data_IF_326371574818
#
_entry.id   IF_326371574818
#
_cell.length_a   1.000
_cell.length_b   1.000
_cell.length_c   1.000
_cell.angle_alpha   90.00
_cell.angle_beta   90.00
_cell.angle_gamma   90.00
#
_symmetry.space_group_name_H-M   'P 1'
#
loop_
_entity.id
_entity.type
_entity.pdbx_description
1 polymer ?
#
# COMPACT_ATOMS: atom_id res chain seq x y z
N UNK A 1 -53.80 1.29 -14.01
CA UNK A 1 -52.89 0.95 -13.15
C UNK A 1 -51.69 1.20 -13.15
N UNK A 2 -50.83 2.38 -12.28
CA UNK A 2 -49.73 3.03 -12.24
C UNK A 2 -48.83 1.70 -11.12
N UNK A 3 -47.95 0.99 -11.24
CA UNK A 3 -47.09 0.15 -10.52
C UNK A 3 -46.13 1.59 -9.61
N UNK A 4 -46.14 0.74 -8.52
CA UNK A 4 -45.49 1.32 -7.71
C UNK A 4 -43.90 1.01 -7.88
N UNK A 5 -43.04 2.20 -7.70
CA UNK A 5 -41.80 1.46 -8.11
C UNK A 5 -41.31 0.95 -6.75
N UNK A 6 -40.49 -0.44 -6.63
CA UNK A 6 -39.90 -0.84 -5.65
C UNK A 6 -38.94 -0.57 -4.73
N UNK A 7 -38.52 -1.06 -3.48
CA UNK A 7 -38.14 -0.19 -2.36
C UNK A 7 -36.31 0.14 -2.84
N UNK A 8 -36.29 -0.78 -3.74
CA UNK A 8 -34.50 -0.85 -4.38
C UNK A 8 -34.33 0.39 -4.99
N UNK A 9 -35.43 0.63 -6.05
CA UNK A 9 -35.74 2.01 -6.84
C UNK A 9 -35.32 3.02 -6.31
N UNK A 10 -36.03 3.45 -5.50
CA UNK A 10 -36.04 4.56 -4.46
C UNK A 10 -34.41 4.60 -3.55
N UNK A 11 -33.65 3.58 -3.40
CA UNK A 11 -32.81 3.63 -2.29
C UNK A 11 -31.40 3.98 -3.64
N UNK A 12 -31.65 3.42 -4.93
CA UNK A 12 -30.64 3.75 -6.27
C UNK A 12 -30.67 5.05 -6.48
N UNK A 13 -31.75 5.77 -6.75
CA UNK A 13 -32.29 7.10 -6.56
C UNK A 13 -31.83 7.77 -5.51
N UNK A 14 -31.66 7.94 -4.69
CA UNK A 14 -31.46 8.79 -3.55
C UNK A 14 -30.20 8.81 -3.25
N UNK A 15 -29.13 7.82 -3.59
CA UNK A 15 -27.37 7.77 -3.26
C UNK A 15 -26.76 8.50 -4.94
N UNK A 16 -27.34 8.56 -6.00
CA UNK A 16 -27.05 9.34 -7.33
C UNK A 16 -27.53 10.66 -6.30
N UNK A 17 -28.16 11.20 -6.18
CA UNK A 17 -29.00 12.84 -5.64
C UNK A 17 -27.47 13.07 -4.76
N UNK A 18 -27.26 12.39 -3.41
CA UNK A 18 -25.86 12.76 -2.45
C UNK A 18 -24.40 12.88 -3.42
N UNK A 19 -24.89 11.88 -4.58
CA UNK A 19 -23.19 12.12 -5.01
C UNK A 19 -23.16 13.88 -6.77
N UNK A 20 -24.61 13.88 -6.50
CA UNK A 20 -24.88 15.05 -7.54
C UNK A 20 -24.57 16.40 -6.67
N UNK A 21 -25.11 16.60 -5.45
CA UNK A 21 -25.01 17.54 -4.11
C UNK A 21 -23.61 18.15 -3.70
N UNK A 22 -22.41 16.97 -3.94
CA UNK A 22 -21.30 17.29 -3.67
C UNK A 22 -20.07 17.82 -4.17
N UNK A 23 -20.45 18.09 -5.56
CA UNK A 23 -19.61 18.90 -6.19
C UNK A 23 -20.18 20.38 -6.93
N UNK A 24 -19.12 21.36 -6.78
CA UNK A 24 -19.35 22.38 -6.75
C UNK A 24 -19.97 23.73 -5.53
N UNK A 25 -18.38 23.54 -4.45
CA UNK A 25 -18.50 24.96 -3.79
C UNK A 25 -16.71 25.17 -4.10
N UNK A 26 -16.46 26.16 -5.05
CA UNK A 26 -15.65 26.63 -5.47
C UNK A 26 -15.64 27.77 -5.16
N UNK A 27 -14.84 27.40 -3.07
CA UNK A 27 -14.49 28.67 -2.35
C UNK A 27 -13.01 29.18 -3.04
N UNK A 28 -12.97 30.08 -4.51
CA UNK A 28 -11.71 30.90 -4.56
C UNK A 28 -11.59 31.66 -3.10
N UNK A 29 -10.36 31.66 -2.91
CA UNK A 29 -10.42 32.02 -1.42
C UNK A 29 -8.70 32.71 -2.38
N UNK A 30 -9.02 34.32 -2.73
CA UNK A 30 -7.96 34.83 -2.69
C UNK A 30 -6.48 34.56 -1.53
N UNK A 31 -5.77 33.84 -1.88
CA UNK A 31 -4.37 33.69 -1.26
C UNK A 31 -3.85 35.46 -1.51
N UNK A 32 -4.07 36.33 -0.45
CA UNK A 32 -3.25 37.62 -0.71
C UNK A 32 -1.64 37.21 -0.34
N UNK A 33 -1.04 37.65 -1.49
CA UNK A 33 0.42 37.56 -1.75
C UNK A 33 0.83 39.13 -0.58
N UNK A 34 1.14 38.25 0.11
CA UNK A 34 2.11 39.64 1.56
C UNK A 34 2.69 38.65 2.25
N UNK A 35 3.64 38.86 2.29
CA UNK A 35 4.81 38.34 3.57
C UNK A 35 5.78 37.14 2.80
N UNK A 36 6.99 37.60 2.33
CA UNK A 36 8.24 36.55 2.32
C UNK A 36 8.29 36.49 3.85
N UNK A 37 8.44 35.51 4.28
CA UNK A 37 9.29 35.38 5.95
C UNK A 37 10.56 35.49 5.95
N UNK A 38 10.67 36.64 6.34
CA UNK A 38 11.52 36.99 7.26
C UNK A 38 12.86 36.09 7.27
N UNK A 39 14.04 35.50 6.70
CA UNK A 39 15.37 34.55 6.92
C UNK A 39 15.64 34.89 8.54
N UNK A 40 15.56 33.78 9.29
CA UNK A 40 16.11 34.23 10.61
C UNK A 40 17.15 34.63 10.41
N UNK A 41 17.54 35.93 11.57
CA UNK A 41 18.64 36.44 11.73
C UNK A 41 19.69 35.17 12.12
N UNK A 42 21.30 35.00 11.57
CA UNK A 42 22.52 33.67 11.84
C UNK A 42 22.83 33.85 13.13
N UNK A 43 22.65 35.46 13.64
CA UNK A 43 22.93 35.20 14.85
C UNK A 43 22.03 35.11 15.98
N UNK A 44 20.96 35.06 16.05
CA UNK A 44 19.68 34.40 16.41
C UNK A 44 19.41 32.95 16.77
N UNK A 45 19.91 32.32 15.66
CA UNK A 45 19.83 30.84 15.78
C UNK A 45 20.99 30.32 16.29
N UNK A 46 22.50 30.94 16.21
CA UNK A 46 23.86 31.02 16.95
C UNK A 46 23.18 30.80 18.54
N UNK A 47 22.44 31.95 18.73
CA UNK A 47 22.41 32.05 20.42
C UNK A 47 21.41 31.13 21.13
N UNK A 48 20.79 30.64 19.94
CA UNK A 48 19.53 28.93 20.38
C UNK A 48 20.19 27.65 20.54
N UNK A 49 21.21 27.35 19.64
CA UNK A 49 21.63 26.36 19.48
C UNK A 49 22.73 26.49 20.71
N UNK A 50 23.28 27.71 21.21
CA UNK A 50 24.18 27.54 22.52
C UNK A 50 23.82 27.49 23.68
N UNK A 51 22.16 27.95 23.75
CA UNK A 51 21.83 27.76 25.10
C UNK A 51 20.78 26.16 25.13
N UNK A 52 20.36 25.92 23.88
CA UNK A 52 20.19 24.09 23.72
C UNK A 52 21.19 23.32 24.06
N UNK A 53 22.84 23.32 23.61
CA UNK A 53 23.76 22.85 24.13
C UNK A 53 24.27 22.92 25.59
N UNK A 54 23.89 24.36 26.39
CA UNK A 54 24.12 24.46 28.03
C UNK A 54 23.17 23.58 28.67
N UNK A 55 22.11 23.30 28.15
CA UNK A 55 20.75 22.73 28.65
C UNK A 55 20.93 21.24 28.94
N UNK A 56 21.54 20.82 27.82
CA UNK A 56 22.00 19.16 27.59
C UNK A 56 23.13 18.76 28.30
N UNK A 57 24.46 19.47 29.20
CA UNK A 57 25.27 19.44 29.56
C UNK A 57 24.90 19.10 31.07
N UNK A 58 23.66 19.50 31.51
CA UNK A 58 23.34 18.62 33.22
C UNK A 58 22.21 17.73 33.10
N UNK A 59 22.38 16.82 32.27
CA UNK A 59 21.78 15.52 32.13
C UNK A 59 22.36 14.69 32.84
N UNK A 60 22.36 13.88 33.54
CA UNK A 60 23.20 12.43 33.49
C UNK A 60 23.00 11.77 32.57
N UNK A 61 24.29 11.41 31.49
CA UNK A 61 23.99 10.55 30.34
C UNK A 61 23.78 8.99 30.56
N UNK A 62 22.21 9.20 31.17
CA UNK A 62 21.59 7.83 30.89
C UNK A 62 22.22 6.87 29.92
N UNK A 63 23.26 5.76 30.17
CA UNK A 63 23.53 4.73 28.61
C UNK A 63 22.47 4.45 28.09
N UNK A 64 22.40 4.46 26.63
CA UNK A 64 21.42 3.66 26.03
C UNK A 64 21.19 2.01 26.89
N UNK A 65 19.61 2.03 27.03
CA UNK A 65 19.75 0.64 27.53
C UNK A 65 20.12 -0.37 26.46
N UNK A 66 21.09 -1.65 27.03
CA UNK A 66 21.53 -2.60 25.99
C UNK A 66 20.33 -3.52 25.36
N UNK A 67 20.59 -2.91 23.95
CA UNK A 67 19.90 -3.49 23.44
C UNK A 67 19.98 -5.35 23.19
N UNK A 68 18.80 -5.33 23.78
CA UNK A 68 18.73 -7.08 23.42
C UNK A 68 18.96 -7.22 22.31
N UNK A 69 20.16 -8.16 22.17
CA UNK A 69 20.24 -8.81 20.82
C UNK A 69 19.59 -9.94 20.02
N UNK A 70 18.71 -10.22 20.99
CA UNK A 70 17.70 -11.25 20.49
C UNK A 70 16.41 -10.36 19.89
N UNK A 71 16.59 -8.88 20.31
CA UNK A 71 15.50 -7.95 19.63
C UNK A 71 15.47 -7.97 18.41
N UNK A 72 17.25 -7.29 18.24
CA UNK A 72 18.41 -6.82 17.25
C UNK A 72 17.69 -7.72 16.34
N UNK A 73 17.81 -9.05 16.37
CA UNK A 73 17.84 -10.11 15.65
C UNK A 73 16.90 -10.57 14.86
N UNK A 74 15.66 -10.31 15.87
CA UNK A 74 14.53 -10.01 15.30
C UNK A 74 13.54 -8.88 14.57
N UNK A 75 14.25 -7.88 15.00
CA UNK A 75 14.09 -6.67 14.12
C UNK A 75 14.56 -6.62 12.61
N UNK A 76 16.25 -7.56 12.84
CA UNK A 76 16.67 -7.73 11.35
C UNK A 76 15.81 -8.80 10.50
N UNK A 77 15.67 -9.85 10.75
CA UNK A 77 14.91 -10.91 9.81
C UNK A 77 13.10 -10.39 9.44
N UNK A 78 13.12 -9.50 10.57
CA UNK A 78 11.30 -8.53 10.10
C UNK A 78 11.86 -7.78 8.86
N UNK A 79 12.86 -7.29 9.12
CA UNK A 79 13.01 -6.30 8.09
C UNK A 79 13.69 -6.44 6.91
N UNK A 80 14.31 -7.20 6.72
CA UNK A 80 15.16 -8.28 5.21
C UNK A 80 13.78 -8.19 4.28
N UNK A 81 13.86 -7.84 3.16
CA UNK A 81 13.44 -7.80 1.70
C UNK A 81 13.80 -8.59 0.52
N UNK A 82 13.11 -9.19 -0.27
CA UNK A 82 13.81 -9.48 -1.31
C UNK A 82 13.09 -8.85 -2.71
N UNK A 83 13.60 -9.26 -3.73
CA UNK A 83 12.24 -8.92 -5.04
C UNK A 83 11.22 -10.05 -5.20
N UNK A 84 10.09 -9.33 -5.73
CA UNK A 84 8.89 -10.25 -6.20
C UNK A 84 9.45 -10.91 -7.32
N UNK A 85 10.01 -10.94 -8.38
CA UNK A 85 10.17 -11.55 -9.55
C UNK A 85 11.74 -11.25 -9.80
N UNK A 86 12.30 -12.39 -10.46
CA UNK A 86 13.98 -11.77 -11.07
C UNK A 86 13.93 -10.99 -12.13
N UNK A 87 13.08 -10.79 -13.07
CA UNK A 87 13.20 -9.37 -13.61
C UNK A 87 11.46 -8.83 -13.82
N UNK A 88 11.07 -7.79 -14.21
CA UNK A 88 9.90 -6.99 -14.01
C UNK A 88 9.97 -5.38 -14.46
N UNK A 89 8.53 -5.13 -15.18
CA UNK A 89 8.47 -3.98 -15.64
C UNK A 89 7.15 -3.30 -14.27
N UNK A 90 7.79 -1.74 -14.24
CA UNK A 90 6.75 -1.56 -13.46
C UNK A 90 5.48 -0.75 -14.32
N UNK A 91 4.40 -1.62 -14.47
CA UNK A 91 3.15 -1.33 -15.09
C UNK A 91 1.99 0.07 -15.04
N UNK A 92 2.39 -0.19 -13.54
CA UNK A 92 1.62 1.29 -12.81
C UNK A 92 1.73 1.60 -11.66
N UNK A 93 1.83 2.95 -11.60
CA UNK A 93 2.28 3.80 -10.14
C UNK A 93 1.52 3.79 -9.42
N UNK A 94 2.00 4.48 -8.21
CA UNK A 94 1.04 4.18 -6.88
C UNK A 94 -0.18 4.87 -7.24
N UNK A 95 -1.32 3.82 -7.03
CA UNK A 95 -2.73 3.40 -7.25
C UNK A 95 -3.98 2.98 -6.13
N UNK A 96 -4.66 2.84 -6.23
CA UNK A 96 -5.79 1.83 -5.14
C UNK A 96 -6.25 2.69 -3.83
N UNK A 97 -5.58 3.83 -3.58
CA UNK A 97 -6.37 4.76 -2.11
C UNK A 97 -7.78 4.63 -2.03
N UNK A 98 -8.59 4.92 -3.58
CA UNK A 98 -10.16 4.39 -3.74
C UNK A 98 -10.79 3.14 -3.15
N UNK A 99 -9.56 2.23 -3.08
CA UNK A 99 -9.81 0.79 -2.30
C UNK A 99 -9.75 0.52 -0.70
N UNK A 100 -8.73 1.64 -0.49
CA UNK A 100 -8.61 1.37 1.28
C UNK A 100 -6.79 0.60 1.18
N UNK A 101 -6.28 0.94 0.08
CA UNK A 101 -4.56 0.67 -0.13
C UNK A 101 -3.97 1.38 -1.15
N UNK A 102 -2.68 1.39 -0.89
CA UNK A 102 -1.68 2.15 -2.01
C UNK A 102 -0.97 1.03 -2.42
N UNK A 103 -0.80 0.63 -3.95
CA UNK A 103 -0.47 -0.36 -4.11
C UNK A 103 0.52 0.38 -5.73
N UNK A 104 1.30 -0.81 -6.51
CA UNK A 104 1.98 -0.70 -7.57
C UNK A 104 1.94 -1.83 -8.53
N UNK A 105 1.18 -1.73 -9.84
CA UNK A 105 1.21 -2.98 -10.73
C UNK A 105 2.53 -3.03 -10.91
N UNK A 106 2.72 -4.39 -11.43
CA UNK A 106 4.89 -4.73 -11.66
C UNK A 106 4.12 -6.15 -12.62
N UNK A 107 4.96 -6.45 -13.75
CA UNK A 107 4.68 -7.66 -14.75
C UNK A 107 5.89 -8.01 -14.94
N UNK A 108 5.98 -9.51 -15.06
CA UNK A 108 6.62 -10.19 -15.63
C UNK A 108 6.36 -11.29 -16.62
N UNK A 109 5.02 -11.63 -16.72
CA UNK A 109 4.81 -12.22 -17.86
C UNK A 109 3.81 -13.09 -17.28
N UNK A 110 3.10 -13.99 -18.07
CA UNK A 110 2.01 -15.45 -17.68
C UNK A 110 2.86 -16.10 -17.01
N UNK A 111 2.61 -16.81 -15.84
CA UNK A 111 3.06 -18.30 -15.11
C UNK A 111 4.78 -17.49 -14.84
N UNK A 112 5.34 -16.35 -14.77
CA UNK A 112 6.37 -16.04 -14.24
C UNK A 112 6.11 -16.14 -13.00
N UNK A 113 7.26 -16.73 -12.36
CA UNK A 113 7.34 -16.96 -10.60
C UNK A 113 7.35 -15.60 -9.94
N UNK A 114 6.03 -15.83 -8.95
CA UNK A 114 5.99 -14.64 -7.91
C UNK A 114 7.15 -15.17 -6.71
N UNK A 115 7.72 -14.25 -5.99
CA UNK A 115 8.77 -14.49 -4.68
C UNK A 115 7.92 -13.79 -3.83
N UNK A 116 7.97 -14.08 -2.21
CA UNK A 116 7.46 -13.30 -1.43
C UNK A 116 8.90 -12.38 -1.03
N UNK A 117 8.68 -11.33 -0.83
CA UNK A 117 9.01 -10.10 -0.94
C UNK A 117 9.86 -10.23 0.73
N UNK A 118 9.04 -10.50 1.89
CA UNK A 118 9.43 -10.40 3.37
C UNK A 118 9.59 -12.20 3.64
N UNK A 119 10.03 -12.03 4.62
CA UNK A 119 9.82 -13.14 5.74
C UNK A 119 8.28 -12.77 6.31
N UNK A 120 7.75 -14.06 7.12
CA UNK A 120 6.07 -13.67 7.59
C UNK A 120 5.34 -14.86 7.42
N UNK A 121 4.15 -14.69 7.86
CA UNK A 121 3.24 -16.02 8.33
C UNK A 121 2.16 -15.29 7.08
N UNK A 122 1.30 -16.75 6.27
CA UNK A 122 0.37 -16.17 5.23
C UNK A 122 -0.94 -15.89 6.21
N UNK A 123 -1.36 -14.68 6.13
CA UNK A 123 -2.57 -14.69 7.03
C UNK A 123 -4.15 -14.27 6.43
N UNK A 124 -4.03 -14.70 5.21
CA UNK A 124 -4.88 -14.24 3.97
C UNK A 124 -4.88 -14.72 2.44
N UNK A 125 -5.70 -15.37 1.93
CA UNK A 125 -5.37 -16.14 0.55
C UNK A 125 -6.97 -16.40 0.09
N UNK A 126 -7.18 -16.64 -0.63
CA UNK A 126 -8.67 -16.81 -1.46
C UNK A 126 -8.81 -15.51 -2.43
N UNK A 127 -10.27 -15.28 -2.62
CA UNK A 127 -10.73 -14.38 -3.55
C UNK A 127 -11.03 -13.17 -2.51
N UNK A 128 -11.25 -11.87 -3.64
CA UNK A 128 -12.05 -10.63 -3.09
C UNK A 128 -13.24 -10.73 -3.35
N UNK A 129 -14.24 -9.81 -2.97
CA UNK A 129 -15.15 -9.34 -3.64
C UNK A 129 -15.39 -9.27 -5.17
N UNK A 130 -14.60 -8.78 -5.91
CA UNK A 130 -14.23 -8.92 -7.31
C UNK A 130 -13.94 -10.03 -7.99
N UNK A 131 -13.41 -11.34 -7.21
CA UNK A 131 -13.22 -12.02 -7.91
C UNK A 131 -11.62 -12.12 -8.08
N UNK A 132 -10.87 -11.29 -7.31
CA UNK A 132 -9.17 -10.85 -7.80
C UNK A 132 -8.83 -12.10 -6.70
N UNK A 133 -7.83 -12.80 -7.28
CA UNK A 133 -7.40 -13.85 -6.32
C UNK A 133 -6.26 -12.82 -5.59
N UNK A 134 -5.98 -13.47 -4.19
CA UNK A 134 -5.08 -12.57 -3.29
C UNK A 134 -4.18 -13.75 -2.85
N UNK A 135 -2.99 -13.05 -1.84
CA UNK A 135 -2.04 -13.92 -0.89
C UNK A 135 -1.86 -12.60 0.17
N UNK A 136 -2.06 -12.47 1.11
CA UNK A 136 -1.52 -11.27 2.23
C UNK A 136 0.05 -12.68 3.00
N UNK A 137 0.91 -11.35 3.56
CA UNK A 137 1.36 -11.95 4.17
C UNK A 137 1.92 -11.16 5.37
N UNK A 138 2.23 -11.17 6.28
CA UNK A 138 2.36 -10.69 7.15
C UNK A 138 3.74 -10.78 8.28
N UNK A 139 4.49 -10.03 8.78
CA UNK A 139 5.13 -10.19 9.69
C UNK A 139 5.14 -8.44 10.88
N UNK A 140 5.69 -8.75 12.01
CA UNK A 140 5.97 -7.77 12.63
C UNK A 140 5.70 -6.43 12.44
N UNK A 141 6.68 -6.33 11.31
CA UNK A 141 7.47 -4.78 10.32
C UNK A 141 6.05 -4.67 9.32
N UNK A 142 5.65 -5.36 8.39
CA UNK A 142 5.22 -5.51 6.89
C UNK A 142 4.15 -6.15 6.93
N UNK A 143 3.01 -5.75 6.15
CA UNK A 143 1.94 -6.36 5.78
C UNK A 143 1.97 -6.46 4.33
N UNK A 144 2.40 -7.52 3.45
CA UNK A 144 1.82 -7.45 1.63
C UNK A 144 1.36 -8.22 1.77
N UNK A 145 0.41 -7.40 0.72
CA UNK A 145 -0.93 -8.16 -0.44
C UNK A 145 0.03 -7.99 -1.98
N UNK A 146 -0.41 -9.15 -2.40
CA UNK A 146 -0.37 -9.99 -3.91
C UNK A 146 -1.57 -10.11 -4.61
N UNK A 147 -1.63 -9.50 -5.38
CA UNK A 147 -3.00 -9.96 -6.31
C UNK A 147 -2.82 -10.31 -7.30
N UNK A 148 -4.23 -11.12 -7.91
CA UNK A 148 -3.69 -11.50 -10.02
C UNK A 148 -3.50 -12.62 -10.09
N UNK A 149 -2.47 -13.31 -8.97
CA UNK A 149 -1.74 -14.49 -9.16
C UNK A 149 -2.09 -15.90 -8.78
N UNK A 150 -1.86 -16.75 -9.07
CA UNK A 150 -2.29 -18.36 -8.87
C UNK A 150 -1.42 -18.68 -7.48
N UNK A 151 -1.64 -18.72 -6.17
CA UNK A 151 -0.99 -18.75 -4.94
C UNK A 151 -1.60 -20.64 -4.46
N UNK A 152 -0.73 -21.09 -4.23
CA UNK A 152 -0.31 -22.22 -3.57
C UNK A 152 -0.38 -23.06 -1.96
N UNK A 153 -0.04 -21.31 -1.27
CA UNK A 153 -0.26 -21.44 0.28
C UNK A 153 -1.63 -21.79 0.88
N UNK A 154 -1.72 -21.81 1.82
CA UNK A 154 -2.41 -21.90 2.91
C UNK A 154 -2.37 -20.58 4.33
N UNK A 155 -3.35 -20.17 4.31
CA UNK A 155 -3.43 -19.55 5.94
C UNK A 155 -2.47 -20.23 7.20
N UNK A 156 -1.83 -19.40 7.93
CA UNK A 156 -0.80 -20.43 8.70
C UNK A 156 0.74 -20.74 8.17
N UNK A 157 0.82 -20.52 6.91
CA UNK A 157 2.01 -21.21 6.41
C UNK A 157 3.01 -19.96 6.81
N UNK A 158 4.35 -20.56 6.93
CA UNK A 158 5.53 -19.42 7.15
C UNK A 158 6.27 -19.72 6.04
N UNK A 159 6.56 -18.32 5.18
CA UNK A 159 7.74 -18.41 4.41
C UNK A 159 8.80 -17.12 4.60
N UNK A 160 10.02 -17.79 4.04
CA UNK A 160 10.86 -16.57 3.53
C UNK A 160 11.13 -15.70 2.26
N UNK A 161 11.89 -14.21 2.83
CA UNK A 161 12.14 -13.67 1.69
C UNK A 161 12.62 -14.46 0.43
N UNK A 162 12.35 -14.34 -0.19
CA UNK A 162 13.09 -15.40 -1.84
C UNK A 162 12.23 -16.39 -2.58
N UNK A 163 11.20 -16.97 -1.04
CA UNK A 163 10.54 -18.07 -0.89
C UNK A 163 9.19 -17.85 -2.29
N UNK A 164 9.36 -18.98 -3.18
CA UNK A 164 8.05 -19.03 -4.08
C UNK A 164 7.26 -19.15 -3.44
N UNK A 165 5.64 -18.26 -3.87
CA UNK A 165 4.54 -17.92 -3.16
C UNK A 165 3.55 -18.22 -4.58
N UNK A 166 4.11 -18.13 -5.41
CA UNK A 166 3.24 -18.64 -6.90
C UNK A 166 3.47 -18.02 -7.94
N UNK A 167 2.64 -17.96 -9.01
CA UNK A 167 2.79 -17.26 -10.45
C UNK A 167 1.86 -16.49 -10.67
N UNK A 168 2.69 -15.20 -11.67
CA UNK A 168 2.06 -14.66 -12.09
C UNK A 168 0.80 -14.62 -12.98
N UNK A 169 -0.68 -14.08 -13.29
CA UNK A 169 -1.75 -14.68 -13.65
C UNK A 169 -2.55 -13.12 -13.92
N UNK A 170 -3.97 -13.24 -14.65
CA UNK A 170 -4.68 -12.22 -14.37
C UNK A 170 -6.29 -12.13 -13.94
N UNK A 171 -6.28 -13.29 -13.21
CA UNK A 171 -7.44 -13.64 -12.24
C UNK A 171 -8.06 -12.67 -11.80
N UNK A 172 -9.31 -12.14 -11.93
CA UNK A 172 -10.20 -11.50 -11.66
C UNK A 172 -10.37 -9.53 -12.25
N UNK A 173 -10.46 -8.71 -12.08
CA UNK A 173 -10.31 -7.48 -13.02
C UNK A 173 -9.31 -6.63 -13.25
N UNK A 174 -8.93 -7.67 -13.68
CA UNK A 174 -7.52 -7.22 -14.64
C UNK A 174 -7.61 -6.05 -15.94
N UNK A 175 -6.88 -5.33 -16.50
CA UNK A 175 -7.22 -4.48 -17.51
C UNK A 175 -5.58 -4.38 -18.41
N UNK A 176 -6.29 -3.80 -19.92
CA UNK A 176 -5.17 -3.96 -20.86
C UNK A 176 -4.44 -2.35 -20.42
N UNK A 177 -3.61 -2.12 -21.56
CA UNK A 177 -3.24 -0.96 -21.40
C UNK A 177 -4.20 0.04 -22.14
N UNK A 178 -4.83 0.19 -22.77
CA UNK A 178 -6.19 0.53 -23.93
C UNK A 178 -7.44 0.82 -22.23
N UNK A 179 -7.38 0.06 -21.42
CA UNK A 179 -8.79 -0.11 -20.40
C UNK A 179 -9.75 -0.85 -20.60
N UNK A 180 -9.41 -1.59 -21.73
CA UNK A 180 -10.54 -3.06 -21.72
C UNK A 180 -10.15 -4.13 -20.91
N UNK A 181 -10.89 -4.97 -20.16
CA UNK A 181 -11.46 -5.65 -19.02
C UNK A 181 -10.96 -7.00 -19.65
N UNK A 182 -9.85 -7.89 -19.07
CA UNK A 182 -8.67 -8.93 -19.55
C UNK A 182 -9.12 -10.50 -18.67
N UNK A 183 -9.24 -10.15 -17.35
CA UNK A 183 -9.02 -11.48 -16.33
C UNK A 183 -10.78 -11.89 -16.76
N UNK A 184 -11.71 -11.14 -16.58
CA UNK A 184 -13.04 -11.88 -16.21
C UNK A 184 -13.56 -12.22 -17.65
N UNK A 185 -13.00 -11.53 -18.48
CA UNK A 185 -13.55 -11.95 -20.26
C UNK A 185 -12.39 -13.11 -20.77
N UNK A 186 -11.52 -13.22 -19.39
CA UNK A 186 -10.58 -14.82 -20.28
C UNK A 186 -10.06 -14.09 -21.74
N UNK A 187 -9.40 -13.39 -21.90
CA UNK A 187 -8.65 -12.71 -22.56
C UNK A 187 -6.82 -12.88 -22.38
N UNK A 188 -6.27 -13.19 -23.05
CA UNK A 188 -4.67 -13.33 -23.13
C UNK A 188 -4.12 -11.88 -22.80
N UNK A 189 -4.39 -11.16 -21.68
CA UNK A 189 -3.55 -9.65 -21.89
C UNK A 189 -3.97 -9.49 -20.18
N UNK A 190 -3.61 -8.12 -19.47
CA UNK A 190 -3.64 -7.35 -18.05
C UNK A 190 -2.98 -8.45 -17.29
N UNK A 191 -2.33 -9.20 -17.46
CA UNK A 191 -0.65 -10.00 -16.61
C UNK A 191 -0.14 -9.13 -15.72
N UNK A 192 -0.57 -9.08 -14.25
CA UNK A 192 0.77 -8.57 -13.50
C UNK A 192 0.16 -9.05 -11.67
N UNK A 193 1.46 -8.71 -10.98
CA UNK A 193 0.95 -8.50 -9.77
C UNK A 193 0.63 -7.08 -9.11
N UNK A 194 -0.64 -7.10 -8.78
CA UNK A 194 -1.14 -5.85 -7.80
C UNK A 194 -0.39 -6.46 -6.68
N UNK A 195 0.47 -4.93 -6.49
CA UNK A 195 1.55 -5.19 -4.77
C UNK A 195 1.51 -4.00 -4.00
N UNK A 196 0.14 -4.28 -2.59
CA UNK A 196 0.56 -3.41 -1.65
C UNK A 196 1.89 -3.85 -0.50
N UNK A 197 2.35 -2.89 0.06
CA UNK A 197 3.02 -3.04 0.93
C UNK A 197 2.70 -1.98 2.41
N UNK A 198 2.29 -2.46 3.08
CA UNK A 198 1.96 -1.33 4.31
C UNK A 198 3.12 -1.81 5.54
N UNK A 199 4.03 -0.45 5.74
CA UNK A 199 4.56 -0.91 6.97
C UNK A 199 3.94 -0.42 8.56
N UNK A 200 3.78 -1.18 9.13
CA UNK A 200 3.33 -1.13 10.46
C UNK A 200 3.62 -0.19 11.21
N UNK A 201 5.05 0.45 10.93
CA UNK A 201 5.76 1.44 11.98
C UNK A 201 5.02 2.66 11.67
N UNK A 202 4.43 2.96 10.67
CA UNK A 202 3.84 4.62 9.92
C UNK A 202 2.30 4.41 9.96
#
# INVERSE_FOLDING_TARGET
>A
MRKKPDAMTLVGLAVLLIFAAGIFRNSTTRVAADAVPETPNPAAIAAAATEAAAAQAGLPETAPPAEDPAAADALARNTAVSVPYDTYFLTQGLHGESYGHLAIDIAAGNGSTIYSIINGTVTGTGYDQWNNTYIQIENDVYTVLYMHGVYGLAVGDVVTAGQVIGTESNIGYTLDSYGNVCGYTGRDCGYHTHLNVFDKRL
#
